data_IF_634705996209
#
_entry.id   IF_634705996209
#
_cell.length_a   1.000
_cell.length_b   1.000
_cell.length_c   1.000
_cell.angle_alpha   90.00
_cell.angle_beta   90.00
_cell.angle_gamma   90.00
#
_symmetry.space_group_name_H-M   'P 1'
#
loop_
_entity.id
_entity.type
_entity.pdbx_description
1 polymer ?
#
# COMPACT_ATOMS: atom_id res chain seq x y z
N UNK A 1 7.09 3.08 14.98
CA UNK A 1 6.55 3.22 13.56
C UNK A 1 5.27 4.25 13.15
N UNK A 2 5.19 5.42 12.91
CA UNK A 2 3.94 5.76 13.10
C UNK A 2 2.99 4.95 12.43
N UNK A 3 1.82 4.92 12.96
CA UNK A 3 0.62 4.03 12.55
C UNK A 3 -0.03 4.82 10.89
N UNK A 4 0.19 5.11 10.29
CA UNK A 4 -0.62 5.51 9.28
C UNK A 4 -1.57 4.90 8.91
N UNK A 5 -2.83 5.46 8.38
CA UNK A 5 -3.89 4.49 8.61
C UNK A 5 -3.61 3.69 7.05
N UNK A 6 -3.08 2.59 7.35
CA UNK A 6 -2.91 1.37 6.69
C UNK A 6 -4.55 0.46 6.55
N UNK A 7 -5.19 0.66 6.12
CA UNK A 7 -6.70 0.73 5.81
C UNK A 7 -7.26 -1.13 5.09
N UNK A 8 -7.51 -2.48 5.77
CA UNK A 8 -7.54 -3.67 5.05
C UNK A 8 -8.61 -3.11 4.00
N UNK A 9 -8.05 -4.22 3.14
CA UNK A 9 -8.47 -3.71 1.16
C UNK A 9 -9.40 -4.50 0.67
N UNK A 10 -9.94 -5.48 0.05
CA UNK A 10 -10.16 -6.39 -0.83
C UNK A 10 -9.78 -6.06 -2.09
N UNK A 11 -8.74 -6.43 -2.71
CA UNK A 11 -8.48 -6.57 -3.94
C UNK A 11 -9.13 -8.26 -4.76
N UNK A 12 -9.38 -7.22 -6.18
CA UNK A 12 -9.31 -9.07 -6.86
C UNK A 12 -8.39 -9.61 -7.49
N UNK A 13 -7.83 -10.69 -7.55
CA UNK A 13 -7.04 -11.17 -8.25
C UNK A 13 -6.89 -10.86 -9.62
N UNK A 14 -5.47 -10.94 -10.08
CA UNK A 14 -5.72 -11.24 -12.09
C UNK A 14 -6.32 -12.01 -12.77
N UNK A 15 -6.91 -12.59 -12.21
CA UNK A 15 -7.76 -13.38 -12.97
C UNK A 15 -9.47 -13.79 -12.55
N UNK A 16 -9.37 -12.52 -12.10
CA UNK A 16 -10.91 -11.85 -11.84
C UNK A 16 -11.71 -12.55 -10.54
N UNK A 17 -11.05 -13.56 -10.20
CA UNK A 17 -11.74 -14.80 -8.97
C UNK A 17 -11.97 -13.33 -7.96
N UNK A 18 -13.17 -13.44 -7.57
CA UNK A 18 -12.78 -12.36 -6.06
C UNK A 18 -12.46 -12.82 -5.27
N UNK A 19 -11.56 -11.77 -5.14
CA UNK A 19 -12.41 -10.79 -3.56
C UNK A 19 -12.00 -11.75 -1.83
N UNK A 20 -11.25 -10.76 -1.31
CA UNK A 20 -10.16 -10.95 -0.26
C UNK A 20 -9.09 -12.19 -0.76
N UNK A 21 -7.80 -10.88 -1.24
CA UNK A 21 -6.79 -12.10 -0.63
C UNK A 21 -6.44 -11.65 1.17
N UNK A 22 -6.72 -12.51 1.81
CA UNK A 22 -6.37 -12.02 3.04
C UNK A 22 -5.11 -10.89 3.33
N UNK A 23 -5.44 -10.19 4.27
CA UNK A 23 -4.44 -9.17 4.75
C UNK A 23 -3.94 -8.25 3.65
N UNK A 24 -4.59 -7.73 2.16
CA UNK A 24 -4.52 -6.92 1.31
C UNK A 24 -4.59 -5.51 1.95
N UNK A 25 -3.96 -4.60 2.07
CA UNK A 25 -3.63 -3.05 2.61
C UNK A 25 -3.87 -2.08 2.06
N UNK A 26 -4.36 -0.91 2.35
CA UNK A 26 -4.42 0.34 1.17
C UNK A 26 -4.25 1.36 2.13
N UNK A 27 -2.74 1.74 1.62
CA UNK A 27 -2.85 3.51 2.37
C UNK A 27 -3.64 4.53 1.58
N UNK A 28 -4.59 5.05 2.24
CA UNK A 28 -5.13 6.51 1.97
C UNK A 28 -4.35 7.78 2.20
N UNK A 29 -4.42 8.78 1.28
CA UNK A 29 -4.36 10.33 2.24
C UNK A 29 -5.91 10.94 2.71
N UNK A 30 -5.66 11.98 3.75
CA UNK A 30 -6.54 12.74 4.56
C UNK A 30 -7.56 12.90 3.74
N UNK A 31 -8.04 12.80 2.02
CA UNK A 31 -8.96 12.84 0.93
C UNK A 31 -9.65 11.81 0.75
N UNK A 32 -8.89 10.40 1.29
CA UNK A 32 -9.33 9.30 1.19
C UNK A 32 -8.82 9.05 -0.21
N UNK A 33 -8.20 9.30 -0.74
CA UNK A 33 -7.74 8.77 -2.39
C UNK A 33 -6.02 7.64 -2.13
N UNK A 34 -6.00 6.84 -3.10
CA UNK A 34 -5.63 6.09 -2.98
C UNK A 34 -4.10 5.92 -3.35
N UNK A 35 -3.39 6.23 -2.16
CA UNK A 35 -1.72 6.28 -1.91
C UNK A 35 -0.68 5.07 -2.21
N UNK A 36 -0.67 3.99 -1.79
CA UNK A 36 -0.10 2.82 -2.00
C UNK A 36 -0.75 1.90 -1.71
N UNK A 37 -0.93 0.58 -2.23
CA UNK A 37 -1.26 -0.73 -2.11
C UNK A 37 -0.53 -1.56 -1.13
N UNK A 38 -0.63 -2.50 -0.63
CA UNK A 38 0.16 -3.80 -0.43
C UNK A 38 -0.39 -4.79 -0.45
N UNK A 39 -0.36 -6.25 -1.24
CA UNK A 39 -1.60 -7.00 -1.41
C UNK A 39 -0.25 -8.80 -1.34
N UNK A 40 -0.72 -9.51 -1.32
CA UNK A 40 -0.47 -10.79 -1.47
C UNK A 40 -0.37 -11.52 -2.35
N UNK A 41 0.73 -12.30 -3.14
CA UNK A 41 0.34 -12.57 -3.88
C UNK A 41 0.29 -14.40 -3.87
N UNK A 42 -0.70 -14.89 -4.15
CA UNK A 42 -1.22 -16.50 -3.66
C UNK A 42 -0.86 -17.34 -4.83
N UNK A 43 -0.60 -16.81 -6.31
CA UNK A 43 -0.27 -17.57 -7.42
C UNK A 43 0.54 -17.05 -7.95
N UNK A 44 0.94 -18.32 -9.24
CA UNK A 44 1.73 -17.45 -10.46
C UNK A 44 3.31 -17.46 -9.67
N UNK A 45 4.06 -16.96 -10.52
CA UNK A 45 5.82 -16.76 -10.48
C UNK A 45 6.05 -16.12 -9.20
N UNK A 46 5.34 -15.15 -8.66
CA UNK A 46 5.71 -14.37 -7.70
C UNK A 46 4.75 -14.92 -5.99
N UNK A 47 4.24 -16.04 -6.24
CA UNK A 47 3.34 -16.75 -5.24
C UNK A 47 4.39 -16.87 -3.32
N UNK A 48 3.51 -16.49 -2.79
CA UNK A 48 4.13 -16.02 -1.51
C UNK A 48 5.06 -14.99 -1.19
N UNK A 49 4.91 -13.61 -2.04
CA UNK A 49 5.78 -12.64 -2.01
C UNK A 49 4.51 -11.91 -1.47
N UNK A 50 4.89 -10.47 -1.05
CA UNK A 50 4.11 -9.38 -0.68
C UNK A 50 4.05 -8.70 -1.92
N UNK A 51 3.44 -7.97 -2.64
CA UNK A 51 3.45 -6.88 -3.73
C UNK A 51 3.36 -5.80 -3.18
N UNK A 52 4.27 -4.51 -3.60
CA UNK A 52 4.20 -3.24 -2.81
C UNK A 52 3.69 -2.06 -4.47
N UNK A 53 2.83 -1.45 -4.29
CA UNK A 53 2.90 -0.41 -5.60
C UNK A 53 2.14 0.84 -5.04
N UNK A 54 3.34 1.47 -5.46
CA UNK A 54 2.96 2.94 -4.50
C UNK A 54 1.86 3.54 -6.04
N UNK A 55 0.66 4.48 -5.71
CA UNK A 55 -0.12 4.86 -6.70
C UNK A 55 -0.09 6.19 -7.50
N UNK A 56 0.56 6.70 -6.07
CA UNK A 56 0.73 8.03 -6.61
C UNK A 56 2.17 8.31 -7.07
N UNK A 57 2.23 8.90 -8.84
CA UNK A 57 3.85 9.50 -9.58
C UNK A 57 3.56 10.84 -8.78
N UNK A 58 5.00 11.60 -8.68
CA UNK A 58 5.29 12.92 -8.46
C UNK A 58 4.41 13.65 -9.53
N UNK A 59 4.44 13.08 -11.01
CA UNK A 59 4.23 13.74 -12.28
C UNK A 59 2.73 13.39 -12.36
N UNK A 60 1.48 13.19 -11.46
CA UNK A 60 0.02 12.77 -11.65
C UNK A 60 -0.40 11.51 -12.75
N UNK A 61 0.62 10.90 -13.27
CA UNK A 61 0.59 9.65 -13.98
C UNK A 61 0.18 8.30 -13.31
N UNK A 62 -0.53 7.93 -13.39
CA UNK A 62 -0.97 6.60 -12.57
C UNK A 62 -0.09 5.36 -12.82
N UNK A 63 1.09 5.14 -12.52
CA UNK A 63 1.82 4.05 -12.78
C UNK A 63 2.99 4.34 -11.70
N UNK A 64 2.62 4.42 -10.82
CA UNK A 64 3.84 4.30 -9.57
C UNK A 64 4.46 3.35 -9.29
N UNK A 65 5.31 3.21 -8.58
CA UNK A 65 6.48 2.09 -8.26
C UNK A 65 5.88 0.60 -7.78
N UNK A 66 6.54 -0.02 -8.47
CA UNK A 66 6.15 -1.60 -7.55
C UNK A 66 6.99 -2.44 -7.67
N UNK A 67 7.28 -3.10 -6.19
CA UNK A 67 7.76 -4.12 -6.34
C UNK A 67 7.61 -5.55 -5.55
N UNK A 68 8.45 -6.19 -5.00
CA UNK A 68 7.88 -7.39 -4.10
C UNK A 68 8.70 -7.45 -2.81
N UNK A 69 8.18 -8.33 -1.50
CA UNK A 69 8.82 -7.99 -0.15
C UNK A 69 8.60 -9.61 0.29
N UNK A 70 9.38 -9.99 0.97
CA UNK A 70 9.39 -11.04 1.69
C UNK A 70 8.13 -11.09 3.12
N UNK A 71 7.86 -9.84 3.52
CA UNK A 71 7.04 -9.61 4.30
C UNK A 71 6.05 -8.66 4.36
N UNK A 72 4.91 -8.35 4.75
CA UNK A 72 3.95 -7.65 4.78
C UNK A 72 4.45 -6.02 5.25
N UNK A 73 5.29 -6.11 6.77
CA UNK A 73 5.92 -5.41 6.86
C UNK A 73 6.83 -4.06 6.29
N UNK A 74 7.53 -5.07 5.33
CA UNK A 74 8.75 -4.71 4.09
C UNK A 74 8.17 -3.97 3.19
N UNK A 75 7.22 -4.80 2.68
CA UNK A 75 6.57 -3.91 1.52
C UNK A 75 5.39 -2.77 1.94
N UNK A 76 5.07 -3.07 3.33
CA UNK A 76 4.58 -1.44 3.91
C UNK A 76 5.95 -0.50 3.94
N UNK A 77 7.19 -0.63 4.49
CA UNK A 77 7.92 0.30 4.58
C UNK A 77 8.16 0.58 3.21
N UNK A 78 8.44 0.00 2.51
CA UNK A 78 9.46 0.20 1.06
C UNK A 78 7.88 1.17 0.66
N UNK A 79 6.96 1.15 0.40
CA UNK A 79 5.38 1.68 0.40
C UNK A 79 6.02 3.37 0.98
N UNK A 80 5.91 3.46 1.94
CA UNK A 80 6.15 5.00 3.17
C UNK A 80 7.48 5.14 2.62
N UNK A 81 8.30 4.36 2.56
CA UNK A 81 9.81 5.26 2.18
C UNK A 81 8.99 6.42 0.72
N UNK A 82 8.97 5.52 -0.68
CA UNK A 82 8.75 5.57 -2.01
C UNK A 82 7.66 6.81 -1.83
N UNK A 83 6.53 6.90 -0.95
CA UNK A 83 5.25 8.51 -1.04
C UNK A 83 6.26 9.28 -1.31
N UNK A 84 5.77 10.60 -2.12
CA UNK A 84 6.61 11.61 -2.43
C UNK A 84 6.13 12.57 -1.29
N UNK A 85 7.38 13.12 -0.72
CA UNK A 85 7.12 14.25 0.30
C UNK A 85 5.36 15.15 0.59
N UNK A 86 5.25 15.66 -1.05
CA UNK A 86 4.03 16.39 -0.95
C UNK A 86 3.18 15.47 -0.65
N UNK A 87 3.07 13.88 -0.88
CA UNK A 87 1.78 13.32 -0.84
C UNK A 87 2.20 12.48 0.89
N UNK A 88 3.05 12.52 1.53
CA UNK A 88 3.62 12.03 2.61
C UNK A 88 2.46 13.56 3.66
N UNK A 89 2.53 14.68 3.44
CA UNK A 89 2.22 15.72 4.03
C UNK A 89 0.65 15.75 4.53
N UNK A 90 -0.13 15.16 3.43
CA UNK A 90 -1.43 14.37 3.33
C UNK A 90 -2.18 13.89 3.93
N UNK A 91 -0.87 12.51 4.45
CA UNK A 91 -0.74 11.09 4.92
C UNK A 91 -1.64 11.43 6.57
N UNK A 92 -2.88 10.85 6.79
CA UNK A 92 -2.80 10.67 8.06
C UNK A 92 -1.98 11.07 8.89
N UNK A 93 -1.61 11.80 10.16
CA UNK A 93 -0.80 11.60 10.73
C UNK A 93 -1.26 10.94 11.95
N UNK A 94 -0.77 9.77 11.93
CA UNK A 94 -0.82 8.88 13.30
C UNK A 94 -1.71 9.69 14.55
N UNK A 95 -2.07 9.61 15.40
CA UNK A 95 -2.60 10.37 16.70
C UNK A 95 -1.44 9.98 17.05
N UNK A 96 -0.73 10.89 17.90
CA UNK A 96 0.18 10.60 18.95
C UNK A 96 -1.11 10.59 19.63
N UNK A 97 -1.24 9.55 20.97
CA UNK A 97 -1.78 9.93 21.91
C UNK A 97 -0.66 10.82 22.91
N UNK A 98 -0.98 11.80 23.84
CA UNK A 98 -0.32 11.76 24.57
C UNK A 98 -0.31 10.64 25.85
N UNK A 99 0.93 10.91 26.44
CA UNK A 99 1.08 9.92 27.46
C UNK A 99 0.63 10.78 28.94
#
# INVERSE_FOLDING_TARGET
MSDRQWRRANFKGTDGARGLVPDACILLDEAGQRVAKVSFEADGANAGKWRWIVMVSPQGTPLGETGLSLTKEDAKALCERRVPDWTRARLPQGRRRPL
#
